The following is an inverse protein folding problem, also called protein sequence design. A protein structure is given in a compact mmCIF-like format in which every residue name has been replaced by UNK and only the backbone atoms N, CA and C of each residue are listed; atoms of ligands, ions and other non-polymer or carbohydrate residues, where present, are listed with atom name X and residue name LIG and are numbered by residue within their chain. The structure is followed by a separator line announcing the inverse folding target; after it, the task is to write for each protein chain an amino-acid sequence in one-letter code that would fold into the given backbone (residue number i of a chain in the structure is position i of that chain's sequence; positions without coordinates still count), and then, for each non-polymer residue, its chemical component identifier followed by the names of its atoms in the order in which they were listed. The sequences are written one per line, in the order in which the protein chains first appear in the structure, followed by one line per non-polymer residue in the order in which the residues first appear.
data_IF_045158589354
#
_entry.id   IF_045158589354
#
_cell.length_a   1.000
_cell.length_b   1.000
_cell.length_c   1.000
_cell.angle_alpha   90.00
_cell.angle_beta   90.00
_cell.angle_gamma   90.00
#
_symmetry.space_group_name_H-M   'P 1'
#
loop_
_entity.id
_entity.type
_entity.pdbx_description
1 polymer ?
#
# COMPACT_ATOMS: atom_id res chain seq x y z
N UNK A 1 -38.85 -21.31 -26.62
CA UNK A 1 -39.46 -20.23 -26.11
C UNK A 1 -38.95 -19.97 -24.91
N UNK A 2 -37.46 -19.59 -24.32
CA UNK A 2 -37.71 -18.09 -23.85
C UNK A 2 -37.83 -18.45 -22.60
N UNK A 3 -37.06 -17.57 -21.52
CA UNK A 3 -35.59 -17.03 -21.68
C UNK A 3 -36.04 -15.95 -21.50
N UNK A 4 -35.97 -15.62 -20.00
CA UNK A 4 -35.62 -14.53 -18.79
C UNK A 4 -36.30 -14.78 -17.43
N UNK A 5 -35.29 -14.27 -16.45
CA UNK A 5 -34.83 -12.88 -16.24
C UNK A 5 -33.37 -13.29 -15.60
N UNK A 6 -32.48 -12.57 -16.08
CA UNK A 6 -30.81 -12.88 -15.73
C UNK A 6 -30.42 -11.14 -16.25
N UNK A 7 -31.09 -10.27 -16.40
CA UNK A 7 -31.11 -9.55 -17.14
C UNK A 7 -30.76 -8.26 -16.01
N UNK A 8 -29.82 -7.67 -15.08
CA UNK A 8 -29.62 -6.77 -14.06
C UNK A 8 -28.42 -6.68 -13.87
N UNK A 9 -27.37 -7.20 -13.78
CA UNK A 9 -26.26 -7.09 -13.41
C UNK A 9 -24.98 -7.02 -14.92
N UNK A 10 -25.00 -6.38 -15.90
CA UNK A 10 -24.38 -6.50 -16.87
C UNK A 10 -24.14 -4.86 -16.67
N UNK A 11 -22.48 -4.51 -16.37
CA UNK A 11 -21.69 -2.94 -17.08
C UNK A 11 -22.42 -1.70 -15.95
N UNK A 12 -21.55 -2.21 -14.94
CA UNK A 12 -21.21 -1.01 -13.65
C UNK A 12 -19.99 -0.61 -14.55
N UNK A 13 -19.70 0.54 -15.30
CA UNK A 13 -18.51 1.65 -15.40
C UNK A 13 -17.67 1.07 -13.95
N UNK A 14 -16.15 1.69 -14.51
CA UNK A 14 -14.91 1.61 -13.43
C UNK A 14 -15.38 2.83 -12.18
N UNK A 15 -16.58 3.88 -12.81
CA UNK A 15 -16.88 5.14 -12.33
C UNK A 15 -18.17 4.39 -11.31
N UNK A 16 -19.20 3.31 -11.59
CA UNK A 16 -19.76 2.68 -10.43
C UNK A 16 -19.40 1.81 -9.64
N UNK A 17 -18.38 1.10 -9.68
CA UNK A 17 -17.55 0.81 -8.80
C UNK A 17 -17.21 1.75 -7.59
N UNK A 18 -16.10 3.09 -8.66
CA UNK A 18 -15.79 3.74 -7.43
C UNK A 18 -17.07 4.33 -6.32
N UNK A 19 -18.29 4.55 -7.20
CA UNK A 19 -19.30 4.82 -6.45
C UNK A 19 -19.84 3.69 -5.32
N UNK A 20 -19.67 2.69 -5.44
CA UNK A 20 -20.23 1.54 -4.87
C UNK A 20 -19.19 1.89 -3.37
N UNK A 21 -17.48 1.65 -3.83
CA UNK A 21 -16.44 2.06 -2.64
C UNK A 21 -16.46 2.98 -1.97
N UNK A 22 -17.12 4.44 -2.33
CA UNK A 22 -17.79 5.65 -1.52
C UNK A 22 -18.77 4.73 -0.73
N UNK A 23 -19.97 4.30 -1.40
CA UNK A 23 -21.14 4.15 -0.14
C UNK A 23 -20.69 3.38 0.61
N UNK A 24 -19.91 2.00 0.24
CA UNK A 24 -19.79 1.28 1.64
C UNK A 24 -18.58 1.66 2.97
N UNK A 25 -17.82 2.24 1.96
CA UNK A 25 -16.49 3.08 3.14
C UNK A 25 -17.02 3.98 3.43
N UNK A 26 -17.48 4.56 2.89
CA UNK A 26 -18.34 6.24 3.38
C UNK A 26 -18.85 6.05 4.59
N UNK A 27 -20.11 5.21 4.84
CA UNK A 27 -21.17 4.67 5.31
C UNK A 27 -20.69 3.95 6.73
N UNK A 28 -19.19 3.19 6.61
CA UNK A 28 -18.40 2.84 8.15
C UNK A 28 -17.79 3.85 8.54
N UNK A 29 -17.31 4.66 7.43
CA UNK A 29 -16.48 6.04 7.82
C UNK A 29 -17.19 7.07 9.01
N UNK A 30 -18.38 7.67 8.15
CA UNK A 30 -19.46 8.04 9.00
C UNK A 30 -19.57 7.71 10.61
N UNK A 31 -20.29 6.08 10.70
CA UNK A 31 -20.43 5.45 11.55
C UNK A 31 -19.09 5.55 12.57
N UNK A 32 -18.10 5.03 12.33
CA UNK A 32 -16.77 5.30 12.68
C UNK A 32 -16.57 6.55 13.58
N UNK A 33 -16.98 7.95 12.70
CA UNK A 33 -16.95 9.06 13.52
C UNK A 33 -17.90 9.36 13.97
N UNK A 34 -19.39 8.79 14.30
CA UNK A 34 -20.26 8.70 15.07
C UNK A 34 -20.00 7.89 16.59
N UNK A 35 -19.49 7.12 16.46
CA UNK A 35 -18.37 6.41 17.26
C UNK A 35 -17.21 7.56 18.15
N UNK A 36 -16.37 7.76 17.63
CA UNK A 36 -15.38 9.05 18.01
C UNK A 36 -15.99 10.39 18.78
N UNK A 37 -17.17 10.49 18.12
CA UNK A 37 -17.92 12.08 18.77
C UNK A 37 -18.38 11.69 19.95
N UNK A 38 -18.59 10.24 20.24
CA UNK A 38 -19.75 9.94 21.87
C UNK A 38 -17.73 9.41 22.94
N UNK A 39 -16.52 9.57 21.83
CA UNK A 39 -15.43 9.12 22.97
C UNK A 39 -14.57 9.16 22.00
N UNK A 40 -13.90 10.24 21.93
CA UNK A 40 -12.94 11.12 21.29
C UNK A 40 -11.41 10.47 21.36
N UNK A 41 -11.36 9.53 23.19
CA UNK A 41 -10.28 9.42 22.91
C UNK A 41 -10.01 7.90 23.19
N UNK A 42 -10.66 7.54 22.23
CA UNK A 42 -11.07 6.24 22.12
C UNK A 42 -10.34 5.99 20.66
N UNK A 43 -8.93 5.55 20.84
CA UNK A 43 -8.19 5.20 19.62
C UNK A 43 -8.42 3.99 18.64
N UNK A 44 -9.51 2.94 19.35
CA UNK A 44 -9.90 1.84 18.51
C UNK A 44 -10.74 2.16 17.80
N UNK A 45 -11.24 3.28 18.01
CA UNK A 45 -12.28 3.61 17.45
C UNK A 45 -11.90 4.51 15.99
N UNK A 46 -10.19 4.60 15.26
CA UNK A 46 -10.19 5.15 14.86
C UNK A 46 -9.67 4.47 13.40
N UNK A 47 -9.25 3.15 13.52
CA UNK A 47 -8.84 2.07 12.54
C UNK A 47 -9.65 1.89 11.45
N UNK A 48 -11.08 1.77 11.98
CA UNK A 48 -11.98 1.29 10.81
C UNK A 48 -12.20 2.55 10.03
N UNK A 49 -11.69 4.02 10.51
CA UNK A 49 -11.65 5.20 9.46
C UNK A 49 -10.42 5.47 8.58
N UNK A 50 -9.65 5.14 8.98
CA UNK A 50 -7.99 4.91 8.47
C UNK A 50 -8.20 3.45 7.24
N UNK A 51 -9.11 2.28 7.46
CA UNK A 51 -9.23 1.52 6.63
C UNK A 51 -10.46 1.97 5.50
N UNK A 52 -11.17 2.55 5.95
CA UNK A 52 -12.25 3.01 4.69
C UNK A 52 -12.09 4.49 4.14
N UNK A 53 -11.13 5.34 4.50
CA UNK A 53 -10.07 6.17 3.53
C UNK A 53 -9.22 5.62 3.13
N UNK A 54 -8.63 4.83 3.07
CA UNK A 54 -7.79 3.64 2.51
C UNK A 54 -7.90 3.21 1.09
N UNK A 55 -9.55 2.29 1.49
CA UNK A 55 -9.97 2.23 0.26
C UNK A 55 -10.54 3.28 -0.52
N UNK A 56 -11.34 3.98 -0.25
CA UNK A 56 -11.72 5.32 -0.77
C UNK A 56 -10.52 5.81 -1.68
N UNK A 57 -9.72 5.88 -1.14
CA UNK A 57 -8.16 6.12 -2.14
C UNK A 57 -8.03 5.27 -2.88
N UNK A 58 -7.71 4.30 -2.78
CA UNK A 58 -7.60 3.26 -3.75
C UNK A 58 -8.47 3.02 -4.92
N UNK A 59 -9.73 3.06 -4.84
CA UNK A 59 -10.79 3.19 -6.04
C UNK A 59 -10.93 4.28 -6.95
N UNK A 60 -10.50 5.61 -5.77
CA UNK A 60 -10.22 6.93 -7.14
C UNK A 60 -9.04 6.96 -7.66
N UNK A 61 -7.69 6.49 -7.61
CA UNK A 61 -7.06 6.30 -8.03
C UNK A 61 -7.23 5.41 -9.30
N UNK A 62 -7.62 4.39 -9.43
CA UNK A 62 -7.96 3.67 -10.00
C UNK A 62 -8.72 4.45 -11.57
N UNK A 63 -10.26 5.08 -10.52
CA UNK A 63 -10.56 5.85 -11.86
C UNK A 63 -9.99 7.17 -11.98
N UNK A 64 -8.99 7.82 -11.63
CA UNK A 64 -8.20 8.90 -11.53
C UNK A 64 -9.14 10.31 -11.39
N UNK A 65 -9.92 10.04 -10.82
CA UNK A 65 -10.41 10.85 -9.55
C UNK A 65 -9.52 11.72 -8.48
N UNK A 66 -8.47 12.53 -9.20
CA UNK A 66 -7.60 13.03 -8.01
C UNK A 66 -7.96 13.64 -6.80
N UNK A 67 -8.45 14.72 -6.60
CA UNK A 67 -8.98 15.58 -5.74
C UNK A 67 -9.51 14.08 -4.67
N UNK A 68 -10.23 13.00 -4.56
CA UNK A 68 -10.70 12.13 -3.91
C UNK A 68 -9.66 11.71 -3.12
N UNK A 69 -8.61 10.98 -4.14
CA UNK A 69 -7.15 10.75 -3.72
C UNK A 69 -6.72 11.52 -2.89
N UNK A 70 -6.53 12.81 -3.05
CA UNK A 70 -5.72 14.09 -1.78
C UNK A 70 -6.55 14.08 -0.61
N UNK A 71 -7.60 14.27 -0.83
CA UNK A 71 -8.84 14.03 0.30
C UNK A 71 -8.65 13.11 1.31
N UNK A 72 -9.13 11.87 0.56
CA UNK A 72 -8.64 10.82 1.52
C UNK A 72 -7.05 10.20 1.57
N UNK A 73 -6.21 11.13 1.03
CA UNK A 73 -4.72 10.82 1.79
C UNK A 73 -4.72 11.74 3.35
N UNK A 74 -5.02 13.71 3.17
CA UNK A 74 -5.08 13.99 4.22
C UNK A 74 -5.67 13.63 5.31
N UNK A 75 -7.36 12.77 5.20
CA UNK A 75 -7.95 12.17 6.42
C UNK A 75 -6.93 10.96 6.93
N UNK A 76 -6.64 10.41 6.01
CA UNK A 76 -5.63 8.95 7.17
C UNK A 76 -4.45 9.94 7.88
N UNK A 77 -3.69 10.75 6.94
CA UNK A 77 -2.73 10.98 8.07
C UNK A 77 -3.09 12.00 9.36
N UNK A 78 -4.66 12.53 9.18
CA UNK A 78 -4.67 13.38 10.59
C UNK A 78 -5.33 12.07 11.24
N UNK A 79 -5.67 11.14 11.11
CA UNK A 79 -6.08 9.19 11.73
C UNK A 79 -5.08 8.97 12.42
N UNK A 80 -3.67 8.47 11.70
CA UNK A 80 -2.68 8.12 11.79
C UNK A 80 -1.78 8.87 13.30
N UNK A 81 -2.22 10.71 12.82
CA UNK A 81 -1.47 11.49 13.70
C UNK A 81 -2.07 11.30 15.13
N UNK A 82 -3.61 11.59 15.23
CA UNK A 82 -4.82 10.82 15.94
C UNK A 82 -4.27 9.87 16.61
N UNK A 83 -3.86 8.64 16.22
CA UNK A 83 -3.41 6.95 16.51
C UNK A 83 -2.29 6.81 17.35
N UNK A 84 -1.37 8.06 16.75
CA UNK A 84 0.49 7.50 17.49
C UNK A 84 0.40 8.72 18.19
N UNK A 85 -1.33 9.66 18.89
CA UNK A 85 -1.10 10.50 19.87
C UNK A 85 -0.15 11.74 19.03
N UNK A 86 0.91 11.84 18.09
CA UNK A 86 0.82 13.54 18.12
C UNK A 86 -0.25 14.63 17.89
N UNK A 87 -1.69 14.46 17.88
CA UNK A 87 -2.93 14.65 17.43
C UNK A 87 -3.66 14.49 18.71
N UNK A 88 -3.95 15.54 19.02
CA UNK A 88 -5.35 15.29 20.31
C UNK A 88 -6.73 15.76 19.12
N UNK A 89 -7.37 14.37 19.53
CA UNK A 89 -8.37 15.17 17.95
C UNK A 89 -9.86 15.89 19.31
N UNK A 90 -10.01 17.28 18.43
CA UNK A 90 -11.16 17.60 18.48
C UNK A 90 -12.25 17.75 17.97
N UNK A 91 -12.89 18.12 18.49
CA UNK A 91 -14.55 18.17 17.99
C UNK A 91 -14.88 18.80 17.07
N UNK A 92 -13.72 20.04 16.61
CA UNK A 92 -13.70 20.55 15.36
C UNK A 92 -12.60 19.37 14.21
N UNK A 93 -11.84 19.40 14.39
CA UNK A 93 -11.18 18.04 13.52
C UNK A 93 -12.37 16.81 13.00
N UNK A 94 -13.10 16.42 13.71
CA UNK A 94 -13.79 15.52 14.16
C UNK A 94 -15.67 16.32 12.75
N UNK A 95 -15.55 17.29 12.61
CA UNK A 95 -16.37 17.90 11.68
C UNK A 95 -15.91 18.26 10.57
N UNK A 96 -14.55 18.65 10.46
CA UNK A 96 -13.26 19.11 9.29
C UNK A 96 -14.07 16.87 8.51
N UNK A 97 -13.35 15.89 9.50
CA UNK A 97 -13.26 14.56 8.70
C UNK A 97 -14.93 14.19 8.16
N UNK A 98 -16.03 15.19 8.91
CA UNK A 98 -16.92 14.96 8.48
C UNK A 98 -17.47 15.48 7.32
N UNK A 99 -16.82 16.76 7.10
CA UNK A 99 -17.15 17.39 5.64
C UNK A 99 -16.34 17.00 4.33
N UNK A 100 -15.18 16.29 4.83
CA UNK A 100 -14.80 16.03 3.96
C UNK A 100 -15.49 13.98 3.36
N UNK A 101 -15.82 13.43 4.34
CA UNK A 101 -16.48 12.21 3.63
C UNK A 101 -17.91 12.90 3.15
N UNK A 102 -18.37 13.79 3.38
CA UNK A 102 -19.99 14.96 2.82
C UNK A 102 -19.19 15.04 1.15
N UNK A 103 -18.14 15.63 1.18
CA UNK A 103 -17.91 15.98 0.01
C UNK A 103 -17.39 14.88 -1.23
N UNK A 104 -16.62 13.90 -0.55
CA UNK A 104 -16.10 13.03 -1.18
C UNK A 104 -17.63 11.96 -1.73
N UNK A 105 -18.84 11.77 -0.84
CA UNK A 105 -19.76 11.09 -1.45
C UNK A 105 -20.47 11.63 -2.30
N UNK A 106 -20.42 13.46 -2.38
CA UNK A 106 -20.91 14.18 -3.33
C UNK A 106 -20.23 14.33 -4.75
N UNK A 107 -19.10 14.01 -4.77
CA UNK A 107 -18.21 13.84 -6.15
C UNK A 107 -18.59 12.45 -6.28
N UNK A 108 -18.18 11.40 -5.51
CA UNK A 108 -19.04 10.16 -6.72
C UNK A 108 -20.53 10.23 -7.19
N UNK A 109 -21.37 10.88 -6.74
CA UNK A 109 -22.78 10.88 -7.31
C UNK A 109 -22.32 11.61 -8.22
N UNK A 110 -21.52 12.27 -8.76
CA UNK A 110 -21.58 13.28 -10.10
C UNK A 110 -22.21 12.64 -11.17
N UNK A 111 -23.04 12.57 -12.27
CA UNK A 111 -22.71 11.77 -13.82
C UNK A 111 -21.27 12.03 -14.21
N UNK A 112 -21.37 10.72 -15.23
CA UNK A 112 -19.73 10.64 -15.68
C UNK A 112 -19.38 11.81 -16.45
N UNK A 113 -20.20 12.18 -17.37
CA UNK A 113 -20.25 13.22 -18.39
C UNK A 113 -19.49 14.90 -17.62
N UNK A 114 -20.23 14.80 -16.31
CA UNK A 114 -19.41 15.51 -15.55
C UNK A 114 -18.69 15.93 -14.80
N UNK A 115 -17.70 14.75 -14.60
CA UNK A 115 -16.40 14.90 -14.49
C UNK A 115 -15.32 15.96 -15.12
N UNK A 116 -15.48 15.64 -16.42
CA UNK A 116 -14.73 16.57 -17.12
C UNK A 116 -14.95 18.00 -17.30
N UNK A 117 -15.72 18.85 -17.23
CA UNK A 117 -16.01 19.97 -16.71
C UNK A 117 -15.58 20.13 -15.14
N UNK A 118 -15.89 19.14 -14.13
CA UNK A 118 -15.75 18.81 -13.07
C UNK A 118 -13.84 19.18 -12.44
N UNK A 119 -12.84 18.41 -12.93
CA UNK A 119 -11.44 18.31 -13.52
C UNK A 119 -11.04 19.76 -13.34
N UNK A 120 -11.37 20.66 -14.84
CA UNK A 120 -10.13 21.96 -14.53
C UNK A 120 -11.15 23.50 -13.79
N UNK A 121 -12.31 23.09 -13.20
CA UNK A 121 -12.88 23.83 -12.41
C UNK A 121 -13.33 24.00 -10.97
N UNK A 122 -11.83 24.32 -10.75
CA UNK A 122 -11.26 24.51 -9.29
C UNK A 122 -12.43 23.67 -7.97
N UNK A 123 -12.56 22.64 -7.64
CA UNK A 123 -13.77 22.41 -6.76
C UNK A 123 -12.88 23.12 -5.44
N UNK A 124 -13.29 24.45 -5.21
CA UNK A 124 -12.90 24.95 -3.87
C UNK A 124 -13.19 24.91 -3.04
N UNK A 125 -14.41 23.92 -2.41
CA UNK A 125 -14.21 23.03 -1.48
C UNK A 125 -13.42 22.10 -1.19
N UNK A 126 -12.93 21.16 -2.30
CA UNK A 126 -11.45 20.17 -1.58
C UNK A 126 -10.79 20.88 -1.28
N UNK A 127 -10.26 22.18 -2.23
CA UNK A 127 -9.27 22.52 -1.65
C UNK A 127 -8.94 23.44 -0.71
N UNK A 128 -10.04 23.49 0.18
CA UNK A 128 -10.35 24.29 1.38
C UNK A 128 -10.12 23.41 2.72
N UNK A 129 -10.89 22.03 1.85
CA UNK A 129 -10.73 21.27 3.04
C UNK A 129 -10.03 20.40 3.41
N UNK A 130 -8.26 20.17 2.09
CA UNK A 130 -7.44 20.19 1.96
C UNK A 130 -6.35 20.70 3.28
N UNK A 131 -6.68 22.82 2.95
CA UNK A 131 -6.26 23.26 3.90
C UNK A 131 -6.82 23.69 5.42
N UNK A 132 -7.90 22.87 5.75
CA UNK A 132 -8.28 22.87 6.67
C UNK A 132 -8.03 21.34 7.60
N UNK A 133 -7.85 19.88 6.88
CA UNK A 133 -7.23 18.81 7.25
C UNK A 133 -5.69 19.46 7.87
N UNK A 134 -5.05 20.10 6.77
CA UNK A 134 -3.71 20.49 7.23
C UNK A 134 -3.62 21.44 8.62
N UNK A 135 -4.50 22.45 9.00
CA UNK A 135 -4.57 22.77 10.17
C UNK A 135 -4.79 22.04 11.33
N UNK A 136 -6.05 21.24 10.66
CA UNK A 136 -6.12 19.89 11.81
C UNK A 136 -5.17 19.20 12.47
N UNK A 137 -4.36 19.26 10.58
CA UNK A 137 -3.07 17.92 11.02
C UNK A 137 -1.74 18.82 11.93
N UNK A 138 -1.74 19.98 12.17
CA UNK A 138 -0.91 21.37 12.56
C UNK A 138 -1.52 21.60 14.17
N UNK A 139 -2.38 20.80 14.42
CA UNK A 139 -3.09 21.40 16.20
C UNK A 139 -3.97 22.30 15.99
N UNK A 140 -3.93 23.51 15.03
CA UNK A 140 -4.48 24.52 15.16
C UNK A 140 -5.89 24.58 14.90
N UNK A 141 -6.81 25.42 15.79
CA UNK A 141 -8.36 25.60 15.39
C UNK A 141 -8.44 26.02 13.87
N UNK A 142 -9.47 25.12 13.78
CA UNK A 142 -9.76 25.16 12.27
C UNK A 142 -11.33 26.76 12.41
N UNK A 143 -11.28 27.44 11.64
CA UNK A 143 -12.09 28.66 11.78
C UNK A 143 -13.27 28.07 11.15
N UNK A 144 -14.85 27.90 11.15
CA UNK A 144 -15.92 27.55 10.40
C UNK A 144 -15.93 28.49 9.40
N UNK A 145 -15.17 27.57 8.18
CA UNK A 145 -15.80 28.42 6.76
C UNK A 145 -17.72 29.05 6.68
N UNK A 146 -17.87 29.40 6.43
CA UNK A 146 -19.67 29.64 5.90
C UNK A 146 -19.40 28.78 4.59
N UNK A 147 -20.44 27.99 4.87
CA UNK A 147 -20.72 27.08 3.56
C UNK A 147 -21.32 27.59 2.60
N UNK A 148 -20.77 27.76 1.47
CA UNK A 148 -21.72 28.15 0.24
C UNK A 148 -23.23 27.64 -0.55
N UNK A 149 -23.94 28.30 0.53
CA UNK A 149 -25.56 27.41 0.74
C UNK A 149 -25.77 26.64 -0.71
N UNK A 150 -26.64 25.45 0.12
CA UNK A 150 -27.13 24.71 -0.93
C UNK A 150 -27.90 25.42 -2.30
N UNK A 151 -28.02 26.64 -2.03
CA UNK A 151 -28.93 27.33 -3.30
C UNK A 151 -28.14 27.45 -4.58
N UNK A 152 -26.65 27.33 -4.82
CA UNK A 152 -25.85 27.12 -6.03
C UNK A 152 -25.70 26.01 -6.66
N UNK A 153 -25.18 24.83 -5.85
CA UNK A 153 -25.40 23.40 -6.15
C UNK A 153 -27.34 22.78 -6.67
N UNK A 154 -28.39 23.59 -6.37
CA UNK A 154 -29.46 22.79 -7.02
C UNK A 154 -29.62 24.21 -8.14
N UNK A 155 -29.05 25.14 -8.23
CA UNK A 155 -29.38 26.19 -9.69
C UNK A 155 -28.97 25.25 -10.91
N UNK A 156 -28.21 24.26 -10.52
CA UNK A 156 -27.05 23.89 -11.86
C UNK A 156 -28.28 22.50 -12.03
N UNK A 157 -28.74 21.75 -10.78
CA UNK A 157 -29.39 21.08 -11.27
C UNK A 157 -30.95 20.76 -11.75
N UNK A 158 -31.16 22.20 -11.14
CA UNK A 158 -32.43 22.15 -12.27
C UNK A 158 -32.85 23.10 -13.25
N UNK A 159 -31.60 23.19 -13.81
CA UNK A 159 -31.11 23.16 -15.54
C UNK A 159 -31.27 22.26 -16.59
N UNK A 160 -31.03 20.88 -15.80
CA UNK A 160 -30.55 19.99 -16.95
C UNK A 160 -31.50 18.43 -16.56
N UNK A 161 -32.56 18.42 -16.54
CA UNK A 161 -33.82 16.95 -15.77
C UNK A 161 -34.66 17.74 -14.91
N UNK A 162 -35.71 17.25 -16.20
CA UNK A 162 -37.54 16.77 -15.65
C UNK A 162 -37.53 16.63 -14.71
N UNK A 163 -38.41 17.30 -13.94
CA UNK A 163 -39.22 16.96 -12.49
C UNK A 163 -39.60 15.45 -12.28
N UNK A 164 -39.46 14.40 -12.26
CA UNK A 164 -40.56 13.03 -11.73
C UNK A 164 -40.97 13.31 -10.71
N UNK A 165 -41.62 13.35 -9.96
CA UNK A 165 -42.30 13.37 -8.61
C UNK A 165 -42.59 12.70 -8.02
N UNK A 166 -41.96 12.59 -6.92
CA UNK A 166 -42.56 11.18 -5.83
C UNK A 166 -42.22 11.60 -4.79
N UNK A 167 -43.20 12.22 -3.75
CA UNK A 167 -42.71 12.35 -2.62
C UNK A 167 -42.19 11.70 -1.84
N UNK A 168 -41.51 12.14 -0.64
CA UNK A 168 -40.68 11.38 0.18
C UNK A 168 -41.59 11.57 1.24
N UNK A 169 -42.63 10.85 1.77
CA UNK A 169 -42.97 10.68 2.85
C UNK A 169 -41.68 9.48 4.33
N UNK A 170 -41.58 10.04 5.08
CA UNK A 170 -40.64 9.32 6.02
C UNK A 170 -41.41 8.68 6.93
N UNK A 171 -41.12 7.30 6.21
CA UNK A 171 -41.04 5.91 7.18
C UNK A 171 -40.68 4.72 6.58
N UNK A 172 -39.66 4.18 6.82
CA UNK A 172 -39.18 2.88 6.70
C UNK A 172 -37.41 3.02 7.07
N UNK A 173 -36.65 2.82 8.47
CA UNK A 173 -35.19 1.88 8.32
C UNK A 173 -35.97 0.67 7.98
N UNK A 174 -35.09 0.38 7.09
CA UNK A 174 -34.90 -1.63 6.93
C UNK A 174 -33.92 -1.94 7.83
N UNK A 175 -34.12 -2.91 8.79
CA UNK A 175 -32.90 -3.28 9.68
C UNK A 175 -32.28 -4.42 8.46
N UNK A 176 -31.23 -3.84 8.20
CA UNK A 176 -29.91 -4.87 7.70
C UNK A 176 -30.46 -6.24 8.06
N UNK A 177 -30.73 -7.21 6.72
CA UNK A 177 -30.48 -8.43 6.71
C UNK A 177 -29.28 -8.93 6.78
N UNK A 178 -29.03 -10.00 8.25
CA UNK A 178 -27.66 -10.25 8.60
C UNK A 178 -26.90 -10.77 6.79
N UNK A 179 -26.06 -10.05 6.66
CA UNK A 179 -25.08 -10.60 5.00
C UNK A 179 -24.87 -12.15 5.52
N UNK A 180 -25.67 -13.06 4.64
CA UNK A 180 -25.13 -14.61 4.53
C UNK A 180 -23.92 -14.35 3.46
N UNK A 181 -22.74 -14.54 3.41
CA UNK A 181 -21.88 -14.42 2.08
C UNK A 181 -22.20 -15.38 1.11
N UNK A 182 -22.10 -15.63 0.23
CA UNK A 182 -22.55 -16.49 -0.96
C UNK A 182 -21.44 -16.57 -0.79
N UNK A 183 -20.85 -17.80 -0.84
CA UNK A 183 -19.59 -18.69 -1.64
C UNK A 183 -19.64 -18.09 -2.68
N UNK A 184 -18.24 -18.00 -3.31
CA UNK A 184 -18.37 -18.71 -4.73
C UNK A 184 -18.08 -16.95 -5.67
N UNK A 185 -18.14 -15.88 -5.02
CA UNK A 185 -17.54 -14.85 -6.15
C UNK A 185 -16.59 -13.90 -5.84
N UNK A 186 -15.34 -13.67 -6.78
CA UNK A 186 -14.05 -13.33 -6.49
C UNK A 186 -13.86 -12.10 -5.73
N UNK A 187 -13.36 -11.94 -4.49
CA UNK A 187 -13.68 -10.50 -4.54
C UNK A 187 -12.82 -9.38 -5.19
N UNK A 188 -13.42 -8.55 -5.81
CA UNK A 188 -12.85 -7.33 -6.92
C UNK A 188 -11.71 -7.38 -6.68
N UNK A 189 -11.05 -7.15 -5.36
CA UNK A 189 -10.12 -6.57 -5.11
C UNK A 189 -8.81 -7.37 -5.61
N UNK A 190 -9.17 -9.12 -5.61
CA UNK A 190 -8.85 -10.25 -6.08
C UNK A 190 -8.30 -9.92 -7.90
N UNK A 191 -9.34 -9.72 -8.58
CA UNK A 191 -9.34 -9.61 -9.82
C UNK A 191 -8.45 -8.26 -10.28
N UNK A 192 -8.38 -7.66 -9.53
CA UNK A 192 -7.19 -6.01 -9.78
C UNK A 192 -5.96 -6.49 -9.66
N UNK A 193 -5.65 -7.51 -8.60
CA UNK A 193 -4.20 -8.14 -8.17
C UNK A 193 -3.60 -8.84 -9.64
N UNK A 194 -4.76 -9.85 -10.34
CA UNK A 194 -4.83 -10.36 -11.40
C UNK A 194 -4.50 -10.20 -12.29
N UNK A 195 -5.34 -8.73 -12.39
CA UNK A 195 -4.78 -7.48 -13.39
C UNK A 195 -3.60 -6.89 -13.74
N UNK A 196 -3.10 -6.91 -12.28
CA UNK A 196 -2.04 -5.81 -11.78
C UNK A 196 -0.47 -7.00 -12.03
N UNK A 197 -0.84 -8.53 -11.53
CA UNK A 197 0.14 -8.97 -12.51
C UNK A 197 0.33 -9.66 -13.21
N UNK A 198 -0.55 -9.30 -14.54
CA UNK A 198 -0.69 -9.83 -15.73
C UNK A 198 0.06 -9.15 -16.39
N UNK A 199 -0.18 -8.05 -15.73
CA UNK A 199 1.08 -6.51 -16.88
C UNK A 199 2.16 -6.73 -16.30
N UNK A 200 2.55 -7.08 -15.03
CA UNK A 200 4.12 -7.14 -14.31
C UNK A 200 5.07 -8.11 -15.28
N UNK A 201 4.04 -9.35 -14.91
CA UNK A 201 4.14 -10.49 -15.05
C UNK A 201 4.70 -10.24 -16.79
N UNK A 202 3.85 -9.73 -17.58
CA UNK A 202 4.66 -9.60 -18.91
C UNK A 202 5.54 -8.68 -19.36
N UNK A 203 5.68 -7.45 -18.34
CA UNK A 203 6.97 -6.79 -18.67
C UNK A 203 8.31 -7.41 -17.58
N UNK A 204 7.74 -8.18 -17.04
CA UNK A 204 9.25 -9.28 -16.37
C UNK A 204 9.57 -10.03 -17.33
N UNK A 205 8.98 -11.19 -18.10
CA UNK A 205 8.99 -12.00 -19.02
C UNK A 205 10.10 -11.23 -19.97
N UNK A 206 9.42 -10.32 -20.35
CA UNK A 206 10.03 -9.78 -21.97
C UNK A 206 11.50 -9.03 -21.66
N UNK A 207 11.42 -8.67 -19.66
CA UNK A 207 12.52 -7.99 -20.09
C UNK A 207 13.96 -8.53 -19.43
N UNK A 208 13.37 -9.39 -18.93
CA UNK A 208 14.40 -10.81 -18.61
C UNK A 208 14.90 -11.47 -19.90
N UNK A 209 14.16 -11.99 -20.96
CA UNK A 209 14.55 -12.44 -22.04
C UNK A 209 15.35 -11.51 -23.14
N UNK A 210 14.96 -10.18 -22.41
CA UNK A 210 15.73 -9.02 -23.05
C UNK A 210 17.67 -9.10 -22.54
N UNK A 211 17.43 -9.16 -21.22
CA UNK A 211 18.84 -9.50 -20.39
C UNK A 211 19.40 -10.78 -20.73
N UNK A 212 18.79 -11.72 -20.91
CA UNK A 212 19.75 -12.93 -21.67
C UNK A 212 20.61 -12.10 -23.29
N UNK A 213 19.99 -11.38 -23.74
CA UNK A 213 21.32 -10.51 -24.26
C UNK A 213 22.16 -9.40 -24.59
N UNK A 214 22.06 -9.12 -23.26
CA UNK A 214 22.62 -7.91 -22.44
C UNK A 214 22.41 -7.85 -20.79
N UNK A 215 22.86 -8.63 -19.94
CA UNK A 215 22.73 -9.28 -18.83
C UNK A 215 23.40 -7.75 -17.99
N UNK A 216 24.04 -6.94 -18.84
CA UNK A 216 24.56 -5.89 -18.06
C UNK A 216 23.55 -4.20 -18.20
N UNK A 217 22.46 -4.35 -18.68
CA UNK A 217 21.29 -3.45 -18.76
C UNK A 217 21.07 -2.70 -17.65
N UNK A 218 21.63 -2.12 -17.11
CA UNK A 218 20.94 -1.46 -15.61
C UNK A 218 19.84 -0.84 -15.50
N UNK A 219 19.48 0.24 -16.75
CA UNK A 219 18.45 0.37 -16.77
C UNK A 219 17.20 -0.09 -17.02
N UNK A 220 17.09 -1.77 -17.62
CA UNK A 220 16.39 -2.51 -17.86
C UNK A 220 16.10 -3.54 -16.40
N UNK A 221 16.94 -4.22 -15.73
CA UNK A 221 17.27 -4.30 -14.59
C UNK A 221 16.34 -3.57 -13.86
N UNK A 222 16.51 -2.41 -13.49
CA UNK A 222 15.53 -1.47 -12.46
C UNK A 222 14.44 -1.74 -12.83
N UNK A 223 13.84 -1.63 -14.00
CA UNK A 223 12.51 -1.56 -14.55
C UNK A 223 11.69 -2.32 -13.89
N UNK A 224 12.61 -4.01 -13.78
CA UNK A 224 12.00 -5.24 -13.79
C UNK A 224 11.99 -5.12 -12.11
N UNK A 225 13.13 -4.61 -11.31
CA UNK A 225 12.72 -4.18 -9.95
C UNK A 225 11.94 -4.05 -9.70
N UNK A 226 11.41 -2.63 -10.54
CA UNK A 226 10.24 -1.84 -10.07
C UNK A 226 8.57 -3.13 -10.21
N UNK A 227 8.79 -3.81 -11.40
CA UNK A 227 7.96 -4.11 -11.54
C UNK A 227 7.33 -5.85 -10.49
N UNK A 228 8.33 -6.10 -10.00
CA UNK A 228 8.59 -7.35 -9.13
C UNK A 228 7.49 -6.88 -7.53
N UNK A 229 8.61 -5.09 -7.33
CA UNK A 229 7.54 -4.50 -6.07
C UNK A 229 6.31 -3.90 -6.43
N UNK A 230 5.89 -3.85 -7.55
CA UNK A 230 4.65 -3.66 -7.49
C UNK A 230 3.54 -4.66 -7.28
N UNK A 231 3.95 -5.92 -8.35
CA UNK A 231 3.27 -7.17 -7.87
C UNK A 231 3.12 -7.70 -6.18
N UNK A 232 4.12 -7.05 -5.33
CA UNK A 232 4.52 -7.43 -4.24
C UNK A 232 3.74 -6.78 -3.51
N UNK A 233 3.42 -5.20 -3.68
CA UNK A 233 2.62 -4.43 -3.13
C UNK A 233 0.66 -4.83 -3.51
N UNK A 234 0.57 -5.33 -4.52
CA UNK A 234 -0.34 -5.78 -4.95
C UNK A 234 -1.11 -7.05 -4.39
N UNK A 235 0.42 -7.61 -3.87
CA UNK A 235 -0.13 -8.99 -3.48
C UNK A 235 -0.12 -8.84 -1.79
N UNK A 236 0.21 -8.10 -1.05
CA UNK A 236 -0.33 -7.72 0.25
C UNK A 236 -1.48 -7.18 0.05
N UNK A 237 -2.32 -6.29 -0.38
CA UNK A 237 -3.59 -5.45 -0.40
C UNK A 237 -4.76 -6.94 -0.33
N UNK A 238 -4.17 -8.08 -1.08
CA UNK A 238 -5.15 -9.42 -1.26
C UNK A 238 -4.89 -10.19 -0.35
N UNK A 239 -4.19 -10.25 0.41
CA UNK A 239 -3.26 -11.05 1.72
C UNK A 239 -2.94 -12.08 0.82
N UNK A 240 -2.05 -12.31 -0.32
CA UNK A 240 -1.41 -13.21 -0.68
C UNK A 240 -0.02 -13.62 -0.70
N UNK A 241 0.17 -14.53 0.60
CA UNK A 241 1.51 -14.41 0.82
C UNK A 241 2.76 -15.14 0.10
N UNK A 242 1.76 -15.95 -0.23
CA UNK A 242 2.82 -16.92 -1.45
C UNK A 242 3.50 -16.30 -2.85
N UNK A 243 2.42 -15.16 -3.41
CA UNK A 243 2.79 -13.82 -4.10
C UNK A 243 3.59 -12.73 -3.80
N UNK A 244 3.50 -12.19 -2.32
CA UNK A 244 4.52 -11.57 -1.69
C UNK A 244 5.99 -12.13 -1.86
N UNK A 245 5.83 -13.32 -1.12
CA UNK A 245 7.53 -14.26 -1.06
C UNK A 245 7.82 -14.17 -2.54
N UNK A 246 7.50 -14.82 -3.77
CA UNK A 246 7.70 -15.03 -5.18
C UNK A 246 8.53 -13.88 -5.52
N UNK A 247 7.54 -12.76 -5.38
CA UNK A 247 8.24 -11.51 -6.24
C UNK A 247 9.05 -10.65 -5.04
N UNK A 248 9.12 -10.85 -3.60
CA UNK A 248 10.32 -10.38 -3.28
C UNK A 248 11.76 -11.39 -3.64
N UNK A 249 11.74 -12.51 -3.82
CA UNK A 249 12.72 -13.44 -4.37
C UNK A 249 13.29 -13.22 -5.50
N UNK A 250 12.36 -12.72 -6.29
CA UNK A 250 12.98 -11.91 -8.00
C UNK A 250 13.27 -10.74 -7.44
N UNK A 251 12.84 -9.97 -6.69
CA UNK A 251 13.57 -8.35 -6.63
C UNK A 251 14.57 -8.63 -6.11
N UNK A 252 14.53 -9.67 -5.02
CA UNK A 252 16.09 -9.61 -4.17
C UNK A 252 17.27 -10.46 -5.51
N UNK A 253 16.93 -10.92 -6.28
CA UNK A 253 17.75 -11.64 -7.39
C UNK A 253 18.33 -10.32 -8.49
N UNK A 254 17.20 -9.67 -9.11
CA UNK A 254 17.28 -8.63 -9.95
C UNK A 254 17.98 -7.67 -9.27
N UNK A 255 18.35 -7.41 -7.81
CA UNK A 255 18.80 -6.57 -7.10
C UNK A 255 20.10 -7.35 -6.85
N UNK A 256 20.26 -8.25 -6.24
CA UNK A 256 21.59 -9.43 -6.63
C UNK A 256 22.39 -8.76 -8.26
N UNK A 257 21.84 -8.89 -9.01
CA UNK A 257 22.08 -8.14 -10.58
C UNK A 257 22.64 -7.04 -10.69
N UNK A 258 22.07 -6.37 -10.74
CA UNK A 258 22.31 -4.66 -10.35
C UNK A 258 23.54 -4.30 -9.48
N UNK A 259 23.79 -4.79 -8.47
CA UNK A 259 24.82 -5.27 -7.96
C UNK A 259 25.88 -5.87 -8.04
N UNK A 260 26.60 -6.37 -9.45
CA UNK A 260 26.86 -7.32 -10.00
C UNK A 260 27.58 -8.28 -9.00
N UNK A 261 26.68 -8.64 -7.91
CA UNK A 261 27.00 -9.60 -7.23
C UNK A 261 26.23 -10.74 -7.95
N UNK A 262 25.36 -11.22 -8.20
CA UNK A 262 24.96 -11.80 -9.43
C UNK A 262 24.93 -12.00 -11.13
N UNK A 263 25.56 -12.78 -11.57
CA UNK A 263 25.69 -12.71 -13.14
C UNK A 263 24.38 -13.10 -14.02
N UNK A 264 23.56 -12.70 -14.25
CA UNK A 264 22.28 -13.27 -15.02
C UNK A 264 23.30 -13.87 -16.45
N UNK A 265 23.38 -15.29 -15.93
CA UNK A 265 23.32 -16.20 -17.52
C UNK A 265 21.90 -16.81 -17.71
N UNK A 266 21.63 -17.52 -18.57
CA UNK A 266 20.87 -17.93 -19.09
C UNK A 266 20.01 -18.79 -18.31
N UNK A 267 20.64 -19.72 -17.11
CA UNK A 267 20.33 -20.44 -16.17
C UNK A 267 19.49 -19.59 -14.79
N UNK A 268 20.15 -18.77 -14.68
CA UNK A 268 19.43 -17.64 -14.06
C UNK A 268 18.24 -17.21 -14.53
N UNK A 269 18.50 -16.69 -15.64
CA UNK A 269 16.93 -16.33 -16.29
C UNK A 269 16.07 -16.96 -16.57
N UNK A 270 16.52 -17.78 -16.73
CA UNK A 270 14.91 -19.38 -16.84
C UNK A 270 14.79 -19.56 -15.41
N UNK A 271 15.31 -19.04 -13.99
CA UNK A 271 15.17 -19.49 -13.12
C UNK A 271 14.24 -18.13 -12.68
N UNK A 272 14.42 -17.28 -12.64
CA UNK A 272 13.63 -15.57 -12.85
C UNK A 272 12.14 -16.55 -13.64
N UNK A 273 12.54 -16.65 -15.02
CA UNK A 273 11.19 -16.87 -15.55
C UNK A 273 10.61 -17.54 -15.23
N UNK A 274 10.55 -19.15 -14.47
CA UNK A 274 10.09 -19.55 -13.41
C UNK A 274 8.84 -19.25 -12.78
N UNK A 275 10.02 -18.24 -11.92
CA UNK A 275 9.12 -17.35 -10.93
C UNK A 275 8.37 -16.48 -11.56
N UNK A 276 8.39 -16.05 -12.86
CA UNK A 276 7.18 -15.24 -13.28
C UNK A 276 5.90 -16.10 -13.63
N UNK A 277 6.01 -17.18 -14.38
CA UNK A 277 5.49 -18.17 -14.67
C UNK A 277 4.43 -18.62 -13.45
N UNK A 278 5.37 -18.88 -12.49
CA UNK A 278 4.39 -18.68 -10.96
C UNK A 278 3.72 -17.84 -10.57
N UNK A 279 4.04 -16.45 -10.28
CA UNK A 279 3.20 -15.58 -9.90
C UNK A 279 1.71 -15.39 -11.22
N UNK A 280 2.34 -15.63 -12.12
CA UNK A 280 0.92 -15.92 -13.59
C UNK A 280 0.08 -16.93 -13.33
N UNK A 281 0.30 -18.37 -12.64
CA UNK A 281 -0.21 -19.40 -12.32
C UNK A 281 -1.18 -18.89 -11.17
N UNK A 282 -0.71 -18.28 -10.43
CA UNK A 282 -1.51 -17.48 -8.95
C UNK A 282 -2.71 -16.68 -9.63
N UNK A 283 -2.60 -16.43 -10.53
CA UNK A 283 -3.62 -15.53 -11.45
C UNK A 283 -4.63 -15.85 -11.86
N UNK A 284 -4.33 -16.95 -12.26
CA UNK A 284 -5.64 -17.97 -13.07
C UNK A 284 -6.21 -18.72 -12.61
N UNK A 285 -5.52 -19.53 -11.42
CA UNK A 285 -6.19 -20.09 -10.11
C UNK A 285 -7.78 -19.92 -9.45
N UNK A 286 -8.90 -20.52 -9.91
CA UNK A 286 -9.83 -19.84 -9.18
C UNK A 286 -10.11 -20.08 -7.83
N UNK A 287 -10.91 -19.29 -6.83
CA UNK A 287 -10.95 -19.32 -5.25
C UNK A 287 -11.49 -20.29 -4.92
N UNK A 288 -12.02 -21.37 -5.57
CA UNK A 288 -12.47 -22.67 -5.23
C UNK A 288 -11.55 -23.41 -5.33
N UNK A 289 -10.50 -23.55 -6.46
CA UNK A 289 -9.27 -23.94 -6.54
C UNK A 289 -8.28 -23.55 -5.77
N UNK A 290 -8.13 -22.71 -5.35
CA UNK A 290 -7.41 -22.02 -4.35
C UNK A 290 -7.52 -22.64 -2.64
N UNK A 291 -8.41 -22.50 -2.46
CA UNK A 291 -8.47 -23.69 -0.82
C UNK A 291 -8.17 -25.34 -1.15
N UNK A 292 -7.99 -25.41 -2.26
CA UNK A 292 -7.46 -27.03 -2.37
C UNK A 292 -6.12 -27.12 -3.11
N UNK A 293 -5.28 -25.64 -3.67
CA UNK A 293 -4.20 -25.26 -3.78
C UNK A 293 -3.48 -25.28 -2.59
N UNK A 294 -3.45 -24.76 -1.54
CA UNK A 294 -2.98 -24.13 -0.64
C UNK A 294 -2.06 -25.54 0.10
N UNK A 295 -2.47 -26.46 0.04
CA UNK A 295 -2.04 -27.65 0.35
C UNK A 295 -1.07 -28.33 -0.40
N UNK A 296 -1.44 -28.51 -1.43
CA UNK A 296 -0.27 -29.18 -2.61
C UNK A 296 0.75 -28.65 -3.69
N UNK A 297 0.86 -27.48 -3.24
CA UNK A 297 2.10 -26.73 -3.99
C UNK A 297 2.86 -25.51 -3.17
N UNK A 298 2.81 -25.95 -1.62
CA UNK A 298 3.73 -25.30 -0.76
C UNK A 298 4.96 -25.53 -1.32
N UNK A 299 5.59 -26.70 -1.76
CA UNK A 299 6.57 -27.58 -1.44
C UNK A 299 7.15 -27.06 -3.19
N UNK A 300 6.31 -26.61 -4.05
CA UNK A 300 7.02 -26.46 -5.30
C UNK A 300 7.18 -24.76 -5.09
N UNK A 301 6.17 -23.62 -4.73
CA UNK A 301 6.51 -22.71 -4.09
C UNK A 301 7.91 -22.06 -3.39
N UNK A 302 7.93 -23.07 -2.35
CA UNK A 302 9.02 -22.84 -1.70
C UNK A 302 10.05 -23.38 -1.66
N UNK A 303 9.90 -24.80 -2.37
CA UNK A 303 11.57 -24.98 -3.78
C UNK A 303 11.62 -23.94 -4.38
N UNK A 304 10.97 -23.51 -5.12
CA UNK A 304 11.05 -22.43 -6.00
C UNK A 304 11.92 -21.07 -4.85
N UNK A 305 11.58 -20.59 -4.14
CA UNK A 305 11.75 -19.81 -3.19
C UNK A 305 13.17 -19.95 -2.55
N UNK A 306 13.46 -20.94 -1.78
CA UNK A 306 14.62 -21.68 -1.76
C UNK A 306 15.96 -21.62 -2.89
N UNK A 307 15.66 -21.69 -3.94
CA UNK A 307 16.14 -21.73 -5.10
C UNK A 307 16.78 -19.76 -5.32
N UNK A 308 16.08 -19.44 -5.84
CA UNK A 308 16.24 -17.67 -5.66
C UNK A 308 17.07 -17.37 -4.55
N UNK A 309 16.35 -17.37 -3.21
CA UNK A 309 17.69 -17.22 -2.28
C UNK A 309 18.82 -17.73 -2.31
N UNK A 310 19.40 -18.94 -2.97
CA UNK A 310 20.28 -19.48 -2.68
C UNK A 310 20.87 -18.25 -3.56
N UNK A 311 20.29 -18.33 -5.20
CA UNK A 311 20.75 -17.95 -6.21
C UNK A 311 21.22 -16.09 -5.73
N UNK A 312 20.35 -15.46 -4.98
CA UNK A 312 20.82 -14.50 -4.69
C UNK A 312 22.10 -14.12 -3.63
N UNK A 313 21.90 -15.19 -2.74
CA UNK A 313 23.16 -15.45 -1.83
C UNK A 313 24.73 -15.89 -2.25
N UNK A 314 24.22 -16.66 -3.53
CA UNK A 314 25.67 -17.04 -4.39
C UNK A 314 26.41 -15.65 -4.69
N UNK A 315 27.25 -15.13 -3.77
CA UNK A 315 28.11 -13.98 -4.17
C UNK A 315 29.14 -14.82 -4.64
N UNK A 316 29.77 -14.30 -6.52
CA UNK A 316 30.86 -14.13 -6.91
C UNK A 316 32.45 -13.75 -6.03
N UNK A 317 32.93 -14.06 -5.63
CA UNK A 317 34.16 -14.16 -4.97
C UNK A 317 34.88 -14.06 -5.89
N UNK A 318 35.19 -13.39 -7.20
CA UNK A 318 37.30 -13.18 -7.72
C UNK A 318 36.76 -11.78 -8.72
N UNK A 319 37.56 -10.88 -8.43
CA UNK A 319 37.66 -9.75 -8.93
C UNK A 319 38.17 -9.29 -10.44
N UNK A 320 38.33 -8.78 -11.56
CA UNK A 320 38.80 -7.00 -10.99
C UNK A 320 38.15 -5.62 -11.77
N UNK A 321 38.68 -4.50 -11.46
CA UNK A 321 37.55 -3.61 -11.68
C UNK A 321 37.19 -3.20 -12.78
N UNK A 322 36.15 -3.59 -13.62
CA UNK A 322 35.75 -2.86 -14.84
C UNK A 322 36.21 -0.83 -14.49
N UNK A 323 37.49 -0.28 -15.33
CA UNK A 323 37.59 0.74 -15.19
C UNK A 323 36.37 1.46 -15.67
N UNK A 324 36.19 2.38 -14.96
CA UNK A 324 35.00 3.18 -15.89
C UNK A 324 35.66 4.64 -16.57
N UNK A 325 35.26 4.28 -18.06
CA UNK A 325 35.75 5.31 -18.94
C UNK A 325 34.90 5.79 -18.46
N UNK A 326 35.13 7.21 -17.88
CA UNK A 326 34.56 8.34 -18.17
C UNK A 326 34.00 9.06 -19.26
N UNK A 327 32.77 8.71 -19.27
CA UNK A 327 32.09 9.45 -20.36
C UNK A 327 31.38 10.76 -20.10
N UNK A 328 31.63 12.43 -20.73
CA UNK A 328 31.01 12.89 -20.52
C UNK A 328 30.10 13.37 -19.88
N UNK A 329 28.71 14.15 -19.17
CA UNK A 329 27.58 14.11 -19.35
C UNK A 329 26.64 15.14 -20.49
N UNK A 330 25.67 14.79 -21.36
CA UNK A 330 25.18 15.06 -21.87
C UNK A 330 23.77 15.60 -21.40
N UNK A 331 23.28 17.08 -21.54
CA UNK A 331 22.04 17.50 -20.62
C UNK A 331 20.71 16.84 -21.49
N UNK A 332 19.89 16.24 -20.27
CA UNK A 332 18.83 15.87 -20.25
C UNK A 332 17.81 16.47 -19.75
N UNK A 333 16.88 17.45 -20.57
CA UNK A 333 16.03 18.16 -20.12
C UNK A 333 15.05 17.73 -18.87
N UNK A 334 14.31 18.84 -18.50
CA UNK A 334 13.83 18.56 -16.85
C UNK A 334 13.06 17.40 -16.94
N UNK A 335 13.15 16.22 -15.98
CA UNK A 335 12.17 15.24 -16.15
C UNK A 335 11.84 15.39 -14.35
N UNK A 336 10.21 15.55 -14.16
CA UNK A 336 9.83 15.65 -12.57
C UNK A 336 10.62 14.63 -12.18
N UNK A 337 11.48 15.28 -10.84
CA UNK A 337 12.38 14.36 -10.05
C UNK A 337 11.65 13.13 -9.46
N UNK A 338 11.80 12.04 -10.00
CA UNK A 338 11.46 10.69 -9.39
C UNK A 338 12.26 10.30 -7.75
N UNK A 339 11.70 10.17 -6.86
CA UNK A 339 12.74 9.18 -5.56
C UNK A 339 13.12 8.86 -6.07
N UNK A 340 14.59 9.79 -5.12
CA UNK A 340 15.51 8.37 -5.07
C UNK A 340 15.76 6.95 -4.52
N UNK A 341 16.92 6.27 -4.72
CA UNK A 341 16.69 5.02 -3.99
C UNK A 341 16.65 5.57 -2.24
N UNK A 342 17.42 6.08 -1.95
CA UNK A 342 17.59 6.72 -0.62
C UNK A 342 16.12 7.36 -0.02
N UNK A 343 15.49 8.11 -0.92
CA UNK A 343 14.37 8.40 -0.56
C UNK A 343 13.32 7.04 -0.29
N UNK A 344 12.90 6.49 -1.43
CA UNK A 344 12.47 4.94 -0.79
C UNK A 344 13.16 4.26 0.34
N UNK A 345 14.17 4.24 0.40
CA UNK A 345 14.84 3.49 1.88
C UNK A 345 14.65 4.63 3.12
N UNK A 346 13.95 5.81 3.02
CA UNK A 346 13.95 6.67 3.82
C UNK A 346 12.04 5.92 4.45
N UNK A 347 11.34 6.02 3.30
CA UNK A 347 9.97 5.91 3.67
C UNK A 347 9.90 4.27 4.13
N UNK A 348 10.26 2.92 4.05
CA UNK A 348 10.69 2.05 4.50
C UNK A 348 11.09 1.83 5.74
N UNK A 349 12.42 2.88 6.29
CA UNK A 349 12.61 2.70 7.44
C UNK A 349 11.51 3.62 8.71
N UNK A 350 11.06 4.81 7.82
CA UNK A 350 9.71 5.62 8.39
C UNK A 350 8.60 4.42 8.53
N UNK A 351 8.24 3.46 7.95
CA UNK A 351 7.07 2.35 7.51
C UNK A 351 7.60 1.80 8.71
N UNK A 352 8.92 0.82 8.58
CA UNK A 352 8.50 0.16 9.13
C UNK A 352 9.14 -0.52 10.75
N UNK A 353 10.02 1.10 11.23
CA UNK A 353 10.32 1.60 12.12
C UNK A 353 9.07 1.82 13.27
N UNK A 354 8.13 2.77 12.50
CA UNK A 354 6.73 2.86 13.18
C UNK A 354 5.82 1.08 14.05
N UNK A 355 6.14 0.12 12.87
CA UNK A 355 6.11 -1.38 13.39
C UNK A 355 6.57 -1.98 13.86
N UNK A 356 7.74 -1.34 13.95
CA UNK A 356 8.71 -2.24 15.09
C UNK A 356 8.48 -1.77 16.78
N UNK A 357 7.78 -0.47 16.41
CA UNK A 357 7.69 0.20 18.03
C UNK A 357 6.52 -0.15 18.32
N UNK A 358 5.49 0.05 17.75
CA UNK A 358 4.69 -0.49 18.26
C UNK A 358 4.26 -1.76 18.51
N UNK A 359 4.56 -2.71 17.60
CA UNK A 359 4.76 -4.61 18.05
C UNK A 359 5.53 -4.39 18.90
N UNK A 360 7.21 -3.89 19.03
CA UNK A 360 7.50 -4.23 20.27
C UNK A 360 6.79 -3.65 21.96
N UNK A 361 6.36 -2.63 21.80
CA UNK A 361 5.74 -2.38 22.67
C UNK A 361 4.37 -3.13 23.01
N UNK A 362 3.92 -3.44 22.04
CA UNK A 362 2.70 -4.50 22.49
C UNK A 362 3.51 -5.93 22.78
N UNK A 363 4.33 -6.10 22.18
CA UNK A 363 4.98 -7.53 23.02
C UNK A 363 5.31 -7.60 24.56
N UNK A 364 5.64 -6.34 25.02
CA UNK A 364 5.95 -6.61 26.39
C UNK A 364 4.53 -6.55 27.05
N UNK A 365 3.48 -5.99 26.74
CA UNK A 365 2.37 -5.83 27.52
C UNK A 365 1.90 -7.60 27.08
N UNK A 366 1.90 -8.84 25.59
CA UNK A 366 1.96 -9.84 25.37
C UNK A 366 2.88 -10.88 24.94
N UNK A 367 4.03 -11.36 26.11
CA UNK A 367 5.12 -11.93 25.78
C UNK A 367 5.23 -12.72 25.09
N UNK A 368 4.14 -13.41 24.75
CA UNK A 368 3.89 -14.87 24.40
C UNK A 368 3.10 -14.84 22.50
N UNK A 369 2.71 -13.43 22.36
CA UNK A 369 2.11 -13.47 21.24
C UNK A 369 2.73 -13.47 19.86
N UNK A 370 3.36 -14.81 19.22
CA UNK A 370 4.30 -15.54 18.58
C UNK A 370 3.72 -14.66 17.32
N UNK A 371 2.65 -14.17 16.31
CA UNK A 371 2.07 -13.53 15.48
C UNK A 371 2.30 -12.10 15.87
N UNK A 372 3.05 -11.44 16.54
CA UNK A 372 3.31 -9.87 16.77
C UNK A 372 4.79 -9.95 16.57
N UNK A 373 5.04 -11.22 17.02
CA UNK A 373 6.75 -12.04 17.09
C UNK A 373 7.09 -11.73 15.43
N UNK A 374 6.23 -12.68 14.46
CA UNK A 374 6.25 -12.87 13.29
C UNK A 374 6.43 -11.39 12.19
N UNK A 375 5.65 -10.62 12.62
CA UNK A 375 5.40 -9.40 11.95
C UNK A 375 6.74 -8.30 12.50
N UNK A 376 6.95 -8.29 13.56
CA UNK A 376 8.01 -7.93 13.89
C UNK A 376 9.73 -8.21 13.25
N UNK A 377 9.13 -9.45 13.24
CA UNK A 377 10.64 -10.48 12.14
C UNK A 377 10.44 -10.13 10.69
N UNK A 378 9.58 -9.37 10.11
CA UNK A 378 9.17 -9.28 8.79
C UNK A 378 9.57 -7.52 8.44
N UNK A 379 9.21 -6.94 9.73
CA UNK A 379 9.61 -5.55 9.32
C UNK A 379 10.96 -5.03 9.68
N UNK A 380 11.87 -5.68 10.71
CA UNK A 380 13.06 -6.01 10.40
C UNK A 380 13.71 -6.14 9.63
N UNK A 381 13.62 -7.38 8.79
CA UNK A 381 13.81 -7.92 7.71
C UNK A 381 13.92 -7.03 6.44
N UNK A 382 12.51 -6.41 6.54
CA UNK A 382 12.46 -5.50 5.40
C UNK A 382 13.20 -3.93 4.88
N UNK A 383 14.08 -3.74 6.85
CA UNK A 383 14.45 -2.57 7.26
C UNK A 383 15.66 -3.19 6.49
N UNK A 384 16.30 -4.06 6.50
CA UNK A 384 17.22 -4.86 6.52
C UNK A 384 17.78 -5.14 5.13
N UNK A 385 16.93 -5.29 4.41
CA UNK A 385 16.94 -5.55 2.62
C UNK A 385 17.23 -3.90 2.20
N UNK A 386 16.28 -2.96 2.57
CA UNK A 386 16.27 -1.48 2.39
C UNK A 386 17.48 -1.38 2.44
N UNK A 387 18.53 -1.55 3.52
CA UNK A 387 19.35 -0.93 4.15
C UNK A 387 20.77 -1.43 3.03
N UNK A 388 20.89 -2.32 2.95
CA UNK A 388 21.11 -3.09 1.66
C UNK A 388 20.89 -2.40 0.07
N UNK A 389 20.08 -1.90 0.35
CA UNK A 389 20.22 -1.57 -1.24
C UNK A 389 20.04 -0.34 -1.42
N UNK A 390 20.56 0.35 -0.32
CA UNK A 390 21.10 1.91 -0.48
C UNK A 390 22.93 1.61 -0.09
N UNK A 391 23.23 0.69 0.52
CA UNK A 391 24.49 0.44 0.81
C UNK A 391 24.72 1.25 1.98
N UNK A 392 23.78 1.37 3.11
CA UNK A 392 23.71 1.23 4.09
C UNK A 392 24.11 0.27 5.69
N UNK A 393 25.34 0.08 5.72
CA UNK A 393 25.69 -1.02 6.46
C UNK A 393 25.37 -0.71 7.57
N UNK A 394 26.05 0.27 8.15
CA UNK A 394 25.24 0.58 9.35
C UNK A 394 23.64 0.30 10.11
N UNK A 395 22.99 0.83 8.88
CA UNK A 395 21.73 0.09 9.45
C UNK A 395 21.21 -1.44 8.79
N UNK A 396 21.76 -1.97 7.88
CA UNK A 396 21.81 -3.58 7.74
C UNK A 396 22.24 -3.93 9.24
N UNK A 397 23.37 -3.99 9.87
CA UNK A 397 23.67 -4.51 10.74
C UNK A 397 22.68 -4.44 12.06
N UNK A 398 22.56 -3.34 12.24
CA UNK A 398 21.15 -3.41 13.04
C UNK A 398 19.95 -3.90 12.94
N UNK A 399 19.28 -3.65 12.02
CA UNK A 399 18.21 -4.52 11.16
C UNK A 399 18.27 -6.00 11.20
N UNK A 400 19.57 -6.69 11.20
CA UNK A 400 20.06 -7.53 11.08
C UNK A 400 20.10 -8.36 12.20
N UNK A 401 20.73 -7.54 13.31
CA UNK A 401 20.67 -8.32 15.24
C UNK A 401 19.06 -8.06 15.75
N UNK A 402 18.54 -7.15 15.39
CA UNK A 402 16.84 -6.96 15.69
C UNK A 402 15.87 -8.30 15.32
N UNK A 403 16.13 -8.53 14.01
CA UNK A 403 15.61 -9.70 13.17
C UNK A 403 16.50 -10.98 13.91
N UNK A 404 17.61 -11.50 14.23
CA UNK A 404 18.20 -12.52 15.24
C UNK A 404 17.50 -12.73 16.06
N UNK A 405 17.41 -11.70 17.22
CA UNK A 405 16.67 -11.35 18.43
C UNK A 405 15.54 -12.17 18.02
N UNK A 406 14.66 -11.60 17.47
CA UNK A 406 13.13 -12.07 17.00
C UNK A 406 12.85 -13.57 16.93
N UNK A 407 13.80 -13.89 16.01
CA UNK A 407 13.71 -14.84 15.07
C UNK A 407 14.23 -16.25 17.08
N UNK A 408 15.06 -15.70 17.53
CA UNK A 408 15.45 -16.02 18.82
C UNK A 408 14.38 -16.40 19.88
N UNK A 409 13.72 -15.24 19.72
CA UNK A 409 12.14 -15.05 20.64
C UNK A 409 11.18 -15.96 19.97
N UNK A 410 11.11 -16.36 18.88
CA UNK A 410 10.15 -16.95 17.85
C UNK A 410 10.40 -18.34 18.22
N UNK A 411 11.77 -18.96 17.94
CA UNK A 411 12.00 -19.71 18.73
C UNK A 411 11.92 -20.78 19.87
N UNK A 412 11.54 -19.66 20.74
CA UNK A 412 11.64 -19.73 22.29
C UNK A 412 13.26 -19.98 22.86
N UNK A 413 14.32 -19.66 22.17
CA UNK A 413 15.63 -19.91 22.70
C UNK A 413 16.05 -18.69 23.46
N UNK A 414 14.94 -17.44 23.44
CA UNK A 414 15.17 -16.43 24.17
C UNK A 414 14.04 -15.82 24.97
N UNK A 415 13.70 -15.60 25.84
CA UNK A 415 12.61 -14.77 26.43
C UNK A 415 12.81 -13.18 26.48
N UNK A 416 11.83 -11.72 25.69
CA UNK A 416 12.04 -10.49 26.05
C UNK A 416 11.21 -10.15 27.24
N UNK A 417 12.53 -9.78 27.99
CA UNK A 417 12.02 -9.31 28.95
C UNK A 417 11.81 -7.56 28.62
N UNK A 418 11.13 -6.72 29.49
CA UNK A 418 11.13 -5.46 29.33
C UNK A 418 12.99 -5.08 29.12
N UNK A 419 13.53 -5.17 29.59
CA UNK A 419 15.12 -4.77 29.12
C UNK A 419 15.81 -5.41 27.76
N UNK A 420 14.97 -6.47 27.56
CA UNK A 420 15.71 -6.66 26.08
C UNK A 420 14.35 -6.12 25.28
N UNK A 421 13.64 -5.30 25.50
CA UNK A 421 12.29 -4.52 24.87
C UNK A 421 12.73 -3.35 24.37
N UNK A 422 12.95 -2.88 25.70
CA UNK A 422 14.04 -1.33 25.82
C UNK A 422 15.46 -1.56 24.95
N UNK A 423 16.21 -2.61 25.01
CA UNK A 423 17.33 -2.68 24.02
C UNK A 423 16.79 -2.84 22.36
N UNK A 424 15.97 -3.93 22.12
CA UNK A 424 15.04 -3.54 20.77
C UNK A 424 14.93 -2.07 20.26
N UNK A 425 13.71 -1.73 20.69
CA UNK A 425 13.81 -0.15 20.50
C UNK A 425 14.69 0.98 20.33
N UNK A 426 16.03 0.73 21.19
CA UNK A 426 16.66 1.80 21.05
C UNK A 426 17.84 1.52 19.59
N UNK A 427 17.81 0.14 19.26
CA UNK A 427 17.98 -0.81 17.57
C UNK A 427 17.13 0.06 16.66
N UNK A 428 15.60 0.23 17.15
CA UNK A 428 15.04 1.10 15.82
C UNK A 428 14.95 2.39 15.87
N UNK A 429 15.65 3.50 16.82
CA UNK A 429 15.58 4.87 17.17
C UNK A 429 17.24 4.78 16.58
N UNK A 430 18.02 3.80 16.25
CA UNK A 430 19.67 4.19 15.69
C UNK A 430 18.80 3.70 14.13
N UNK A 431 17.89 2.90 13.79
CA UNK A 431 17.58 3.12 12.43
C UNK A 431 17.01 4.15 11.75
N UNK A 432 15.95 4.71 12.77
CA UNK A 432 15.62 6.02 12.32
C UNK A 432 16.53 7.16 12.11
N UNK A 433 17.01 6.96 12.72
CA UNK A 433 18.23 8.16 13.25
C UNK A 433 19.05 8.23 11.85
N UNK A 434 19.40 6.81 11.20
CA UNK A 434 20.38 6.36 9.93
C UNK A 434 19.65 6.65 8.49
N UNK A 435 18.03 6.58 8.45
CA UNK A 435 16.84 6.78 7.66
C UNK A 435 17.48 8.26 7.34
N UNK A 436 17.01 9.17 8.34
CA UNK A 436 17.24 10.77 8.55
C UNK A 436 18.27 11.04 8.10
N UNK A 437 19.46 11.01 8.09
CA UNK A 437 20.52 11.38 8.16
C UNK A 437 20.87 11.61 6.40
N UNK A 438 21.46 12.47 6.00
CA UNK A 438 21.77 13.23 4.41
C UNK A 438 23.12 12.67 4.56
N UNK A 439 23.18 12.37 2.55
CA UNK A 439 24.95 11.89 2.23
C UNK A 439 26.18 12.54 2.81
N UNK A 440 25.98 13.42 3.54
CA UNK A 440 27.12 14.32 3.94
C UNK A 440 27.50 13.62 5.07
N UNK A 441 27.16 12.68 5.57
CA UNK A 441 27.89 12.32 7.22
C UNK A 441 28.16 10.77 7.35
N UNK A 442 27.67 10.18 6.57
CA UNK A 442 27.81 8.72 6.58
C UNK A 442 29.22 7.75 5.88
N UNK A 443 30.26 8.84 5.64
CA UNK A 443 31.83 8.18 5.89
C UNK A 443 32.63 8.62 6.19
N UNK A 444 31.99 8.89 7.79
CA UNK A 444 33.37 9.55 8.91
C UNK A 444 33.16 8.13 10.16
#
# INVERSE_FOLDING_TARGET
MSGSSLTGMSNLSLLDLFREEVRTHGGAFVAGLTALSSDIANVQNIEPLMRAAHSIKGAARIVKVEPVVLVSDAMQEVLLAAMNGTLTLSLDALRVLEQSMKTLTQIARLPEDSYEQWLPAQNVETRNLLADLKTVLSGQPVTPRESVSDSEAVAYAAAHHEPRTGELTAEFIPQAPAATSKRGSPSPLVDLFREEVRGQAQALSEGLVALERDPSNMPLIETLMRAAHTIKAAARIVNFEASVQVAHALEDNLFAAQQGRLRLSPHEIDCLLRSVDLLTRFTNTSEAEFADWLPTENDEVGALIVQLSELAARSFTTSPPITAAIAEPQPSSPQLAEPSLLELFREEVASQSLALNDGLVALEAEPQNLQLVDSLMRAAHSIKGAARIVNLEAAERVAHVLEDVLVAAQQRTITLTSAEIDLLLRGVDLLSEIGASTEADTNK
#
